data_IF_268598996337
#
_entry.id   IF_268598996337
#
_cell.length_a   1.000
_cell.length_b   1.000
_cell.length_c   1.000
_cell.angle_alpha   90.00
_cell.angle_beta   90.00
_cell.angle_gamma   90.00
#
_symmetry.space_group_name_H-M   'P 1'
#
loop_
_entity.id
_entity.type
_entity.pdbx_description
1 polymer ?
#
# COMPACT_ATOMS: atom_id res chain seq x y z
N UNK A 1 -36.53 -35.70 49.94
CA UNK A 1 -35.35 -35.89 49.10
C UNK A 1 -35.77 -36.35 47.94
N UNK A 2 -34.13 -35.19 46.44
CA UNK A 2 -33.98 -35.60 45.61
C UNK A 2 -33.61 -34.49 44.81
N UNK A 3 -31.97 -34.26 45.39
CA UNK A 3 -30.99 -33.48 44.88
C UNK A 3 -30.93 -32.66 43.87
N UNK A 4 -30.61 -30.77 44.07
CA UNK A 4 -30.02 -30.28 43.45
C UNK A 4 -28.47 -30.54 43.45
N UNK A 5 -28.18 -30.99 42.16
CA UNK A 5 -26.44 -30.30 42.66
C UNK A 5 -25.93 -30.14 40.60
N UNK A 6 -25.14 -29.11 40.58
CA UNK A 6 -24.40 -28.99 39.57
C UNK A 6 -25.23 -29.09 37.83
N UNK A 7 -23.76 -28.09 37.22
CA UNK A 7 -23.29 -27.06 36.54
C UNK A 7 -23.35 -26.60 35.49
N UNK A 8 -23.09 -25.72 35.39
CA UNK A 8 -23.07 -24.75 34.18
C UNK A 8 -21.69 -25.18 33.21
N UNK A 9 -22.34 -26.07 32.29
CA UNK A 9 -21.58 -26.05 31.32
C UNK A 9 -21.29 -25.17 30.35
N UNK A 10 -20.41 -24.28 29.80
CA UNK A 10 -19.26 -23.79 29.16
C UNK A 10 -19.93 -23.43 28.05
N UNK A 11 -19.51 -21.95 28.22
CA UNK A 11 -20.01 -20.77 26.55
C UNK A 11 -18.20 -21.50 26.00
N UNK A 12 -18.41 -22.57 25.28
CA UNK A 12 -17.19 -22.80 23.96
C UNK A 12 -17.95 -22.33 22.46
N UNK A 13 -17.22 -21.46 22.16
CA UNK A 13 -16.86 -21.49 20.82
C UNK A 13 -17.92 -20.42 20.03
N UNK A 14 -18.04 -19.39 20.07
CA UNK A 14 -18.02 -18.28 19.26
C UNK A 14 -16.60 -18.53 18.64
N UNK A 15 -16.53 -19.50 17.64
CA UNK A 15 -14.90 -19.46 16.90
C UNK A 15 -15.67 -19.36 15.09
N UNK A 16 -15.46 -17.89 14.61
CA UNK A 16 -14.95 -17.84 13.50
C UNK A 16 -15.16 -15.92 13.17
N UNK A 17 -14.64 -15.51 14.24
CA UNK A 17 -14.09 -14.53 14.02
C UNK A 17 -12.61 -13.99 12.76
N UNK A 18 -12.75 -13.66 11.71
CA UNK A 18 -11.45 -12.97 10.98
C UNK A 18 -10.43 -13.89 10.97
N UNK A 19 -10.15 -14.41 10.38
CA UNK A 19 -8.42 -15.21 9.73
C UNK A 19 -8.63 -15.20 8.20
N UNK A 20 -8.77 -13.65 7.72
CA UNK A 20 -8.62 -13.57 5.94
C UNK A 20 -7.45 -12.60 6.38
N UNK A 21 -6.09 -13.44 6.16
CA UNK A 21 -4.38 -13.55 5.77
C UNK A 21 -4.11 -14.75 5.45
N UNK A 22 -3.33 -15.17 4.53
CA UNK A 22 -2.20 -14.37 3.70
C UNK A 22 -2.89 -14.40 2.05
N UNK A 23 -3.55 -14.26 1.50
CA UNK A 23 -3.80 -13.38 0.08
C UNK A 23 -2.48 -12.49 0.06
N UNK A 24 -1.76 -12.85 -0.91
CA UNK A 24 -0.35 -12.74 -1.53
C UNK A 24 -0.94 -11.18 -1.58
N UNK A 25 -0.11 -10.29 -1.09
CA UNK A 25 0.61 -8.86 -0.78
C UNK A 25 0.74 -8.28 -2.59
N UNK A 26 -0.61 -8.51 -3.46
CA UNK A 26 -0.56 -8.25 -4.75
C UNK A 26 -1.20 -6.64 -4.87
N UNK A 27 -0.23 -5.57 -5.28
CA UNK A 27 -1.22 -4.46 -5.84
C UNK A 27 -2.64 -4.73 -6.70
N UNK A 28 -3.30 -4.58 -6.48
CA UNK A 28 -4.60 -4.51 -7.44
C UNK A 28 -4.70 -3.45 -8.63
N UNK A 29 -4.81 -4.39 -9.52
CA UNK A 29 -4.59 -3.99 -10.97
C UNK A 29 -5.20 -2.62 -10.83
N UNK A 30 -6.01 -2.29 -10.14
CA UNK A 30 -6.80 -0.64 -10.34
C UNK A 30 -5.74 0.35 -9.60
N UNK A 31 -5.47 -0.13 -8.48
CA UNK A 31 -3.86 0.81 -7.84
C UNK A 31 -2.69 0.82 -8.64
N UNK A 32 -2.53 -0.45 -9.54
CA UNK A 32 -1.26 0.04 -10.08
C UNK A 32 -1.42 0.30 -11.32
N UNK A 33 -2.46 0.26 -11.96
CA UNK A 33 -3.21 1.19 -13.29
C UNK A 33 -2.82 2.75 -12.97
N UNK A 34 -3.37 2.98 -11.50
CA UNK A 34 -3.73 4.49 -11.27
C UNK A 34 -2.53 4.65 -10.35
N UNK A 35 -1.46 4.26 -9.93
CA UNK A 35 -0.18 4.46 -9.63
C UNK A 35 1.07 4.80 -11.27
N UNK A 36 0.61 3.63 -11.91
CA UNK A 36 1.71 4.26 -13.37
C UNK A 36 0.92 5.29 -13.82
N UNK A 37 -0.69 5.41 -13.98
CA UNK A 37 -1.32 6.64 -14.81
C UNK A 37 -0.52 7.95 -14.19
N UNK A 38 -0.67 8.04 -12.63
CA UNK A 38 -0.17 9.47 -12.17
C UNK A 38 1.07 9.42 -12.27
N UNK A 39 1.94 8.66 -11.94
CA UNK A 39 3.49 8.97 -12.44
C UNK A 39 3.70 9.43 -13.25
N UNK A 40 3.04 8.95 -14.58
CA UNK A 40 2.82 9.65 -16.26
C UNK A 40 2.66 10.52 -16.36
N UNK A 41 1.99 11.01 -15.69
CA UNK A 41 0.66 12.16 -15.78
C UNK A 41 1.48 13.77 -15.00
N UNK A 42 1.84 13.20 -13.81
CA UNK A 42 2.74 14.05 -13.56
C UNK A 42 3.72 14.43 -14.07
N UNK A 43 4.75 13.63 -14.67
CA UNK A 43 5.95 14.31 -15.19
C UNK A 43 5.65 15.18 -16.73
N UNK A 44 4.85 14.69 -17.41
CA UNK A 44 3.96 15.20 -18.27
C UNK A 44 3.49 16.96 -18.37
N UNK A 45 2.95 16.88 -16.61
CA UNK A 45 2.63 18.30 -16.12
C UNK A 45 3.03 19.37 -15.46
N UNK A 46 4.39 18.69 -14.17
CA UNK A 46 4.84 19.58 -13.63
C UNK A 46 6.45 19.42 -14.23
N UNK A 47 6.82 18.79 -15.15
CA UNK A 47 7.96 18.86 -15.82
C UNK A 47 9.29 17.98 -14.81
N UNK A 48 8.55 17.57 -13.55
CA UNK A 48 9.47 16.60 -12.17
C UNK A 48 8.79 15.44 -12.23
N UNK A 49 9.87 14.82 -11.69
CA UNK A 49 9.32 13.74 -10.89
C UNK A 49 8.45 14.08 -9.46
N UNK A 50 7.77 12.46 -9.51
CA UNK A 50 6.31 13.10 -8.16
C UNK A 50 7.46 12.38 -7.06
N UNK A 51 7.27 13.30 -6.00
CA UNK A 51 7.96 12.09 -4.82
C UNK A 51 6.90 11.61 -4.14
N UNK A 52 7.86 11.11 -3.03
CA UNK A 52 6.94 10.33 -1.96
C UNK A 52 5.28 11.39 -1.22
N UNK A 53 5.96 12.56 -1.09
CA UNK A 53 4.78 13.56 -0.30
C UNK A 53 3.84 13.57 -1.31
N UNK A 54 4.21 13.71 -2.81
CA UNK A 54 3.19 13.49 -3.80
C UNK A 54 2.07 12.96 -4.03
N UNK A 55 2.85 11.49 -4.18
CA UNK A 55 1.86 10.11 -4.06
C UNK A 55 1.08 9.95 -2.52
N UNK A 56 1.71 10.39 -1.78
CA UNK A 56 1.13 10.42 -0.26
C UNK A 56 -0.42 11.21 -0.08
N UNK A 57 -0.29 12.68 -1.09
CA UNK A 57 -1.00 13.32 -1.44
C UNK A 57 -2.24 12.76 -1.77
N UNK A 58 -2.10 12.21 -3.25
CA UNK A 58 -2.81 11.89 -3.97
C UNK A 58 -3.31 10.26 -3.26
N UNK A 59 -3.25 9.99 -2.25
CA UNK A 59 -3.51 8.48 -0.99
C UNK A 59 -2.74 7.60 -1.57
N UNK A 60 -1.44 7.45 -2.27
CA UNK A 60 -0.86 5.96 -2.33
C UNK A 60 -0.21 6.09 -1.18
N UNK A 61 -0.02 4.78 -0.21
CA UNK A 61 0.47 4.42 0.91
C UNK A 61 1.98 4.19 0.61
N UNK A 62 2.91 4.59 1.18
CA UNK A 62 4.45 4.03 1.29
C UNK A 62 4.60 2.52 1.24
N UNK A 63 3.65 1.66 1.60
CA UNK A 63 4.01 0.16 1.70
C UNK A 63 3.37 0.06 -0.09
N UNK A 64 2.37 0.75 -0.58
CA UNK A 64 1.90 0.25 -1.75
C UNK A 64 3.40 0.66 -2.69
N UNK A 65 3.44 2.03 -2.22
CA UNK A 65 5.14 2.52 -3.16
C UNK A 65 6.21 1.36 -2.99
N UNK A 66 6.59 1.38 -2.04
CA UNK A 66 7.63 0.04 -1.86
C UNK A 66 7.57 -0.94 -2.69
N UNK A 67 6.29 -1.45 -2.62
CA UNK A 67 5.49 -2.81 -3.37
C UNK A 67 5.47 -2.63 -4.51
N UNK A 68 5.34 -1.56 -5.18
CA UNK A 68 5.39 -0.86 -6.92
C UNK A 68 6.75 -1.27 -7.23
N UNK A 69 7.72 -0.71 -6.57
CA UNK A 69 9.37 -0.48 -6.70
C UNK A 69 9.03 -2.16 -6.98
N UNK A 70 9.57 -2.59 -5.85
CA UNK A 70 9.98 -4.35 -5.64
C UNK A 70 9.21 -4.87 -6.89
N UNK A 71 8.71 -4.58 -7.64
CA UNK A 71 7.20 -5.02 -8.41
C UNK A 71 8.21 -4.61 -9.68
N UNK A 72 9.09 -3.49 -9.87
CA UNK A 72 9.70 -2.89 -11.08
C UNK A 72 8.35 -2.28 -11.62
N UNK A 73 6.90 -1.74 -11.14
CA UNK A 73 6.06 -1.60 -11.72
C UNK A 73 6.39 0.62 -11.76
N UNK A 74 7.31 0.84 -10.62
CA UNK A 74 7.95 2.55 -10.66
C UNK A 74 9.08 2.15 -10.29
N UNK A 75 10.18 2.73 -10.56
CA UNK A 75 11.62 3.01 -10.33
C UNK A 75 11.98 4.64 -9.51
N UNK A 76 12.41 4.04 -8.41
CA UNK A 76 13.20 5.40 -7.29
C UNK A 76 14.31 5.92 -8.39
N UNK A 77 14.14 7.01 -8.11
CA UNK A 77 15.82 8.24 -8.29
C UNK A 77 15.95 9.40 -7.17
N UNK A 78 17.10 9.45 -7.27
CA UNK A 78 16.92 10.81 -6.48
C UNK A 78 17.37 11.85 -7.15
N UNK A 79 16.38 12.96 -6.77
CA UNK A 79 16.44 14.23 -7.82
C UNK A 79 16.86 15.30 -7.01
N UNK A 80 17.47 16.38 -7.60
CA UNK A 80 18.09 17.58 -6.44
C UNK A 80 16.78 18.51 -6.88
N UNK A 81 16.40 19.04 -5.98
CA UNK A 81 15.44 20.32 -5.89
C UNK A 81 16.35 21.40 -6.51
N UNK A 82 15.81 22.71 -6.41
CA UNK A 82 16.72 23.74 -7.09
C UNK A 82 17.13 24.26 -5.56
N UNK A 83 16.64 24.22 -4.37
CA UNK A 83 17.00 24.71 -3.12
C UNK A 83 18.28 23.70 -2.81
N UNK A 84 18.93 22.61 -3.30
CA UNK A 84 19.96 21.74 -2.92
C UNK A 84 19.34 20.38 -2.37
N UNK A 85 18.23 20.49 -2.11
CA UNK A 85 17.51 19.02 -1.28
C UNK A 85 17.92 18.06 -2.06
N UNK A 86 18.25 16.75 -1.98
CA UNK A 86 18.12 15.65 -2.48
C UNK A 86 16.79 15.11 -2.15
N UNK A 87 15.68 14.53 -2.95
CA UNK A 87 14.35 13.94 -2.49
C UNK A 87 14.48 12.76 -3.38
N UNK A 88 13.97 11.66 -2.97
CA UNK A 88 13.24 10.28 -3.51
C UNK A 88 12.17 10.75 -4.73
N UNK A 89 12.67 10.92 -5.94
CA UNK A 89 11.43 10.78 -7.09
C UNK A 89 11.42 9.21 -7.89
N UNK A 90 9.87 9.27 -8.39
CA UNK A 90 9.33 7.97 -8.58
C UNK A 90 9.16 8.13 -10.28
N UNK A 91 9.38 7.02 -11.07
CA UNK A 91 9.14 7.06 -12.50
C UNK A 91 8.39 5.90 -12.95
N UNK A 92 7.82 6.14 -13.99
CA UNK A 92 7.13 4.24 -14.62
C UNK A 92 8.19 3.48 -15.15
N UNK A 93 8.37 2.16 -14.93
CA UNK A 93 9.75 1.31 -15.30
C UNK A 93 8.77 0.95 -16.59
N UNK A 94 10.12 1.03 -17.75
CA UNK A 94 9.37 0.26 -18.96
C UNK A 94 8.88 1.82 -19.80
N UNK A 95 8.88 3.58 -19.36
CA UNK A 95 8.24 3.91 -20.54
C UNK A 95 9.66 4.59 -21.53
#
# INVERSE_FOLDING_TARGET
>A
MLYAHLMADDNSGNSKSDRQAPMSRQLDLFTQRRLEKFVSTFRGQNGELPTLKDLAEHGFDSDIIKLAVKRKLIEEFYVTLTNGTIVKGYKVSGS
#
